data_IF_380444656086
#
_entry.id   IF_380444656086
#
_cell.length_a   1.000
_cell.length_b   1.000
_cell.length_c   1.000
_cell.angle_alpha   90.00
_cell.angle_beta   90.00
_cell.angle_gamma   90.00
#
_symmetry.space_group_name_H-M   'P 1'
#
loop_
_entity.id
_entity.type
_entity.pdbx_description
1 polymer ?
#
# COMPACT_ATOMS: atom_id res chain seq x y z
N UNK A 1 -20.08 11.85 -33.40
CA UNK A 1 -19.05 10.26 -33.43
C UNK A 1 -18.77 10.49 -31.99
N UNK A 2 -19.74 9.31 -31.16
CA UNK A 2 -19.23 8.55 -30.10
C UNK A 2 -17.90 7.66 -30.34
N UNK A 3 -16.68 8.50 -29.72
CA UNK A 3 -15.30 7.48 -30.15
C UNK A 3 -15.25 6.68 -28.70
N UNK A 4 -15.32 5.12 -29.57
CA UNK A 4 -15.52 4.33 -28.90
C UNK A 4 -14.32 4.29 -27.86
N UNK A 5 -14.44 4.65 -26.60
CA UNK A 5 -13.15 4.67 -25.65
C UNK A 5 -12.89 2.88 -25.32
N UNK A 6 -11.80 2.93 -25.65
CA UNK A 6 -11.40 1.53 -25.92
C UNK A 6 -11.02 0.64 -24.37
N UNK A 7 -11.92 -0.25 -23.97
CA UNK A 7 -12.14 -0.77 -22.38
C UNK A 7 -10.72 -0.67 -21.99
N UNK A 8 -11.44 -1.10 -20.87
CA UNK A 8 -10.17 -0.95 -19.75
C UNK A 8 -9.25 -2.19 -19.74
N UNK A 9 -8.27 -2.28 -19.31
CA UNK A 9 -7.42 -3.80 -19.57
C UNK A 9 -6.60 -3.58 -18.12
N UNK A 10 -7.24 -4.79 -16.90
CA UNK A 10 -6.29 -4.43 -15.77
C UNK A 10 -5.00 -5.59 -16.05
N UNK A 11 -4.03 -5.10 -15.57
CA UNK A 11 -2.69 -6.22 -15.07
C UNK A 11 -1.83 -5.85 -14.07
N UNK A 12 -1.44 -7.60 -13.85
CA UNK A 12 -0.59 -7.26 -12.47
C UNK A 12 0.53 -7.41 -13.02
N UNK A 13 1.73 -7.01 -12.06
CA UNK A 13 3.03 -8.03 -11.95
C UNK A 13 3.16 -8.95 -10.78
N UNK A 14 4.00 -9.11 -10.19
CA UNK A 14 3.69 -10.45 -9.17
C UNK A 14 4.17 -9.92 -7.78
N UNK A 15 4.07 -8.56 -7.26
CA UNK A 15 4.58 -7.78 -6.35
C UNK A 15 2.81 -8.33 -5.53
N UNK A 16 1.99 -8.12 -5.45
CA UNK A 16 0.72 -8.07 -5.11
C UNK A 16 -0.22 -8.45 -6.07
N UNK A 17 -1.13 -9.85 -6.37
CA UNK A 17 -1.33 -10.31 -7.73
C UNK A 17 -2.86 -10.34 -6.84
N UNK A 18 -3.07 -10.54 -5.22
CA UNK A 18 -4.76 -10.45 -4.52
C UNK A 18 -5.02 -9.15 -4.46
N UNK A 19 -4.39 -8.14 -4.75
CA UNK A 19 -4.68 -6.75 -4.96
C UNK A 19 -4.92 -5.99 -5.80
N UNK A 20 -4.55 -6.69 -6.89
CA UNK A 20 -4.67 -6.64 -8.37
C UNK A 20 -6.36 -7.22 -8.82
N UNK A 21 -6.52 -8.54 -8.23
CA UNK A 21 -7.60 -9.10 -8.32
C UNK A 21 -8.30 -8.81 -7.67
N UNK A 22 -8.66 -8.14 -6.42
CA UNK A 22 -9.55 -7.22 -5.63
C UNK A 22 -10.33 -5.92 -6.72
N UNK A 23 -9.29 -5.21 -7.58
CA UNK A 23 -9.08 -4.44 -8.24
C UNK A 23 -10.15 -4.75 -9.36
N UNK A 24 -9.91 -5.55 -9.80
CA UNK A 24 -10.23 -6.18 -11.12
C UNK A 24 -11.90 -6.43 -11.39
N UNK A 25 -12.25 -7.28 -9.86
CA UNK A 25 -13.18 -7.70 -9.84
C UNK A 25 -14.17 -6.77 -9.38
N UNK A 26 -13.96 -5.13 -8.77
CA UNK A 26 -14.95 -4.47 -8.49
C UNK A 26 -15.18 -3.30 -9.29
N UNK A 27 -14.02 -3.42 -10.63
CA UNK A 27 -14.38 -3.05 -12.32
C UNK A 27 -15.26 -4.13 -12.73
N UNK A 28 -15.70 -5.54 -12.24
CA UNK A 28 -16.85 -5.88 -13.02
C UNK A 28 -16.31 -6.54 -13.97
N UNK A 29 -14.45 -7.07 -14.08
CA UNK A 29 -13.83 -7.62 -15.27
C UNK A 29 -12.54 -8.87 -14.71
N UNK A 30 -12.43 -9.34 -15.13
CA UNK A 30 -10.85 -10.15 -14.93
C UNK A 30 -9.62 -9.28 -15.11
N UNK A 31 -8.66 -9.94 -14.55
CA UNK A 31 -7.57 -9.77 -14.92
C UNK A 31 -6.87 -9.80 -16.25
N UNK A 32 -6.35 -9.15 -16.94
CA UNK A 32 -5.93 -9.39 -18.22
C UNK A 32 -4.97 -10.59 -18.19
N UNK A 33 -4.94 -11.38 -19.32
CA UNK A 33 -3.97 -12.63 -19.71
C UNK A 33 -2.63 -12.07 -19.40
N UNK A 34 -1.71 -11.86 -18.71
CA UNK A 34 0.13 -11.91 -18.58
C UNK A 34 1.02 -13.01 -18.38
N UNK A 35 1.98 -13.59 -19.12
CA UNK A 35 2.94 -14.34 -17.94
C UNK A 35 3.73 -13.51 -17.80
N UNK A 36 4.19 -13.53 -16.76
CA UNK A 36 5.15 -12.70 -15.79
C UNK A 36 6.21 -14.02 -15.09
N UNK A 37 6.94 -14.26 -15.78
CA UNK A 37 8.24 -15.76 -15.69
C UNK A 37 9.36 -15.60 -14.81
N UNK A 38 10.75 -15.78 -14.71
CA UNK A 38 12.05 -15.64 -14.85
C UNK A 38 12.45 -16.67 -14.91
N UNK A 39 13.97 -16.13 -15.92
CA UNK A 39 14.71 -17.69 -16.58
C UNK A 39 16.05 -17.61 -15.22
N UNK A 40 16.34 -18.55 -15.32
CA UNK A 40 17.67 -19.27 -14.53
C UNK A 40 18.25 -18.08 -13.75
N UNK A 41 18.88 -17.21 -15.12
CA UNK A 41 19.82 -15.81 -14.41
C UNK A 41 19.37 -14.78 -13.88
N UNK A 42 17.81 -15.00 -12.98
CA UNK A 42 17.25 -14.20 -12.74
C UNK A 42 16.43 -13.03 -13.42
N UNK A 43 16.34 -12.77 -14.81
CA UNK A 43 15.52 -11.66 -15.66
C UNK A 43 14.40 -12.08 -15.97
N UNK A 44 13.80 -10.89 -15.79
CA UNK A 44 12.27 -11.24 -15.92
C UNK A 44 11.43 -11.14 -17.46
N UNK A 45 11.18 -12.36 -17.59
CA UNK A 45 10.46 -12.49 -19.02
C UNK A 45 8.83 -12.25 -19.02
N UNK A 46 8.60 -10.94 -20.01
CA UNK A 46 7.10 -10.80 -19.60
C UNK A 46 6.17 -10.65 -20.94
N UNK A 47 4.99 -11.29 -21.05
CA UNK A 47 4.45 -11.55 -22.20
C UNK A 47 2.99 -11.20 -21.80
N UNK A 48 2.19 -10.12 -22.26
CA UNK A 48 0.71 -9.38 -22.81
C UNK A 48 0.19 -10.67 -23.51
N UNK A 49 -0.47 -11.52 -23.22
CA UNK A 49 -1.02 -12.58 -23.52
C UNK A 49 -2.53 -12.70 -24.69
N UNK A 50 -2.96 -11.39 -24.63
CA UNK A 50 -3.96 -10.71 -25.26
C UNK A 50 -4.08 -9.06 -25.88
N UNK A 51 -5.03 -9.03 -26.90
CA UNK A 51 -4.60 -7.59 -27.28
C UNK A 51 -4.66 -6.69 -26.56
N UNK A 52 -4.02 -5.76 -26.55
CA UNK A 52 -3.87 -4.13 -25.57
C UNK A 52 -4.04 -2.84 -26.24
N UNK A 53 -3.97 -3.64 -27.87
CA UNK A 53 -4.19 -2.35 -28.98
C UNK A 53 -5.71 -1.72 -28.37
N UNK A 54 -5.72 -0.13 -28.94
CA UNK A 54 -6.51 1.13 -28.47
C UNK A 54 -6.88 1.01 -27.04
N UNK A 55 -6.87 -0.01 -26.00
CA UNK A 55 -7.02 -0.10 -24.78
C UNK A 55 -6.41 0.83 -24.12
N UNK A 56 -7.40 1.23 -22.75
CA UNK A 56 -6.93 1.49 -21.70
C UNK A 56 -6.55 1.11 -20.94
N UNK A 57 -4.92 0.83 -21.07
CA UNK A 57 -4.25 -0.73 -19.94
C UNK A 57 -4.01 0.02 -18.20
N UNK A 58 -3.85 -0.25 -17.19
CA UNK A 58 -3.86 -0.08 -16.28
C UNK A 58 -3.05 -1.15 -15.69
N UNK A 59 -1.66 -1.03 -15.22
CA UNK A 59 -0.73 -1.82 -14.56
C UNK A 59 -0.52 -1.46 -13.28
N UNK A 60 -0.48 -2.85 -12.02
CA UNK A 60 -0.84 -2.53 -10.89
C UNK A 60 0.46 -3.55 -10.60
N UNK A 61 1.53 -2.42 -9.82
CA UNK A 61 2.54 -3.47 -9.25
C UNK A 61 3.19 -2.22 -8.19
N UNK A 62 3.32 -2.71 -6.83
CA UNK A 62 3.78 -1.92 -5.89
C UNK A 62 4.67 -2.27 -5.67
N UNK A 63 6.15 -1.29 -4.64
CA UNK A 63 7.07 -1.76 -3.78
C UNK A 63 7.29 -2.14 -2.90
N UNK A 64 7.43 -4.04 -3.03
CA UNK A 64 7.61 -4.69 -2.24
C UNK A 64 8.97 -5.50 -2.34
N UNK A 65 8.76 -6.21 -1.24
CA UNK A 65 9.70 -7.29 -1.09
C UNK A 65 8.78 -8.77 -1.21
N UNK A 66 7.98 -9.42 -2.34
CA UNK A 66 7.27 -10.34 -2.18
C UNK A 66 8.34 -11.63 -2.70
N UNK A 67 7.22 -12.97 -1.94
CA UNK A 67 7.48 -14.56 -2.49
C UNK A 67 7.05 -14.48 -4.51
N UNK A 68 8.42 -15.38 -5.25
CA UNK A 68 8.19 -15.77 -6.58
C UNK A 68 7.40 -16.74 -6.39
N UNK A 69 6.76 -17.66 -7.20
CA UNK A 69 5.91 -18.38 -7.69
C UNK A 69 7.13 -19.48 -7.46
N UNK A 70 7.89 -18.93 -7.09
CA UNK A 70 8.85 -20.42 -6.37
C UNK A 70 9.86 -20.19 -4.82
N UNK A 71 8.96 -19.53 -4.40
CA UNK A 71 9.03 -19.02 -3.13
C UNK A 71 10.27 -18.41 -2.48
N UNK A 72 11.10 -17.81 -3.51
CA UNK A 72 12.25 -16.93 -3.55
C UNK A 72 11.74 -15.25 -3.39
N UNK A 73 12.06 -14.17 -2.19
CA UNK A 73 11.88 -13.09 -2.07
C UNK A 73 12.68 -12.61 -3.32
N UNK A 74 11.48 -11.96 -3.92
CA UNK A 74 11.69 -10.80 -5.38
C UNK A 74 11.76 -9.27 -4.64
N UNK A 75 13.20 -8.51 -4.64
CA UNK A 75 13.32 -7.71 -4.42
C UNK A 75 12.66 -6.05 -4.81
N UNK A 76 12.70 -5.35 -4.55
CA UNK A 76 11.56 -3.73 -4.67
C UNK A 76 12.67 -4.02 -6.07
N UNK A 77 13.34 -4.23 -6.53
CA UNK A 77 14.15 -3.91 -8.09
C UNK A 77 13.83 -4.96 -9.40
N UNK A 78 12.92 -5.83 -8.65
CA UNK A 78 12.58 -6.84 -9.18
C UNK A 78 11.13 -6.63 -10.16
N UNK A 79 10.41 -6.01 -8.87
CA UNK A 79 8.97 -5.38 -9.29
C UNK A 79 9.21 -4.41 -9.81
N UNK A 80 9.92 -3.48 -9.87
CA UNK A 80 10.19 -2.34 -10.59
C UNK A 80 10.83 -2.46 -12.22
N UNK A 81 11.64 -3.69 -12.43
CA UNK A 81 11.89 -4.43 -13.92
C UNK A 81 10.59 -4.41 -14.53
N UNK A 82 10.02 -5.41 -13.91
CA UNK A 82 8.27 -6.37 -13.84
C UNK A 82 7.67 -5.21 -14.59
N UNK A 83 7.25 -4.07 -13.49
CA UNK A 83 6.35 -2.68 -14.00
C UNK A 83 7.08 -2.04 -15.66
N UNK A 84 8.11 -1.62 -15.67
CA UNK A 84 8.50 -1.03 -16.70
C UNK A 84 8.86 -2.04 -17.92
N UNK A 85 9.13 -3.60 -17.98
CA UNK A 85 9.05 -4.18 -19.00
C UNK A 85 7.71 -3.97 -19.08
N UNK A 86 6.55 -4.10 -18.16
CA UNK A 86 5.11 -4.48 -18.75
C UNK A 86 4.65 -3.25 -19.12
N UNK A 87 4.83 -2.53 -19.15
CA UNK A 87 4.42 -0.71 -19.72
C UNK A 87 5.13 -0.56 -20.93
N UNK A 88 6.51 -1.01 -21.05
CA UNK A 88 6.69 -0.94 -22.50
C UNK A 88 6.26 -1.89 -23.77
N UNK A 89 6.03 -3.09 -23.12
CA UNK A 89 4.90 -4.21 -23.97
C UNK A 89 3.86 -3.91 -24.00
N UNK A 90 3.51 -3.51 -23.48
CA UNK A 90 1.61 -2.62 -23.71
C UNK A 90 1.88 -1.40 -24.73
N UNK A 91 3.00 -0.63 -24.68
CA UNK A 91 3.38 1.09 -25.40
C UNK A 91 3.64 -0.22 -27.05
N UNK A 92 4.51 -0.68 -27.07
CA UNK A 92 4.88 -1.26 -28.39
C UNK A 92 3.66 -2.23 -29.14
N UNK A 93 2.68 -2.48 -28.06
CA UNK A 93 1.29 -3.08 -28.77
C UNK A 93 0.37 -2.61 -28.84
N UNK A 94 0.49 -0.96 -29.07
CA UNK A 94 -0.40 0.04 -29.63
C UNK A 94 -1.28 0.58 -28.50
N UNK A 95 -1.14 0.41 -27.03
CA UNK A 95 -1.77 0.54 -25.99
C UNK A 95 -2.82 1.74 -26.18
N UNK A 96 -3.55 2.34 -25.89
CA UNK A 96 -4.35 3.48 -26.27
C UNK A 96 -3.26 4.73 -24.93
N UNK A 97 -3.64 4.09 -23.71
CA UNK A 97 -3.34 4.59 -22.97
C UNK A 97 -2.94 4.17 -21.78
N UNK A 98 -1.21 4.03 -20.99
CA UNK A 98 -1.15 3.51 -20.27
C UNK A 98 -1.11 3.94 -18.73
N UNK A 99 -1.44 3.41 -17.89
CA UNK A 99 -1.24 3.86 -16.13
C UNK A 99 -0.92 2.66 -15.54
N UNK A 100 0.68 3.31 -14.43
CA UNK A 100 1.41 2.56 -13.79
C UNK A 100 0.28 3.20 -12.28
N UNK A 101 0.04 1.95 -11.80
CA UNK A 101 -0.98 1.96 -10.81
C UNK A 101 0.01 1.46 -9.33
N UNK A 102 0.44 2.36 -8.74
CA UNK A 102 1.67 1.53 -7.47
C UNK A 102 1.62 2.46 -6.32
N UNK A 103 0.48 1.58 -5.59
CA UNK A 103 -0.21 1.72 -4.34
C UNK A 103 1.26 2.59 -3.56
N UNK A 104 2.13 1.47 -3.30
CA UNK A 104 3.44 1.91 -2.38
C UNK A 104 4.84 2.51 -3.89
N UNK A 105 4.95 3.61 -3.56
CA UNK A 105 5.77 4.19 -4.74
C UNK A 105 7.32 3.67 -4.36
N UNK A 106 8.24 3.20 -5.38
CA UNK A 106 9.30 2.79 -5.54
C UNK A 106 10.28 3.95 -5.16
N UNK A 107 11.26 3.52 -4.06
CA UNK A 107 12.46 4.52 -3.53
C UNK A 107 12.45 6.01 -3.16
N UNK A 108 10.81 6.18 -2.68
CA UNK A 108 9.91 7.33 -1.96
C UNK A 108 11.23 8.12 -1.46
N UNK A 109 11.53 7.67 -0.01
CA UNK A 109 12.45 7.96 0.90
C UNK A 109 13.76 8.48 0.33
N UNK A 110 13.82 8.60 -1.03
CA UNK A 110 15.02 8.87 -1.62
C UNK A 110 14.70 9.59 -2.41
N UNK A 111 13.57 10.57 -2.00
CA UNK A 111 12.61 12.23 -2.80
C UNK A 111 14.16 13.28 -3.07
N UNK A 112 15.63 13.14 -2.44
CA UNK A 112 15.84 14.94 -1.39
C UNK A 112 17.35 14.25 -1.40
N UNK A 113 18.31 15.35 -1.74
CA UNK A 113 19.50 15.01 -1.31
C UNK A 113 20.35 15.27 0.09
N UNK A 114 19.88 14.30 0.78
CA UNK A 114 20.45 14.38 2.32
C UNK A 114 21.79 14.66 2.21
N UNK A 115 22.40 14.75 1.89
CA UNK A 115 23.79 15.11 1.68
C UNK A 115 24.59 14.91 0.14
N UNK A 116 26.11 15.78 0.35
CA UNK A 116 26.64 15.98 -0.82
C UNK A 116 26.81 14.74 -1.72
N UNK A 117 26.72 14.42 -2.78
CA UNK A 117 26.93 13.36 -3.74
C UNK A 117 25.89 12.12 -3.60
N UNK A 118 24.41 12.60 -2.68
CA UNK A 118 23.71 11.63 -2.83
C UNK A 118 22.79 11.79 -4.30
N UNK A 119 22.12 10.22 -4.36
CA UNK A 119 21.16 10.02 -5.95
C UNK A 119 20.30 11.22 -4.90
N UNK A 120 18.83 11.47 -6.03
CA UNK A 120 17.52 11.35 -6.16
C UNK A 120 16.94 10.22 -6.88
N UNK A 121 16.46 9.00 -5.99
CA UNK A 121 16.18 7.90 -6.67
C UNK A 121 14.89 7.96 -6.78
N UNK A 122 14.07 8.63 -6.41
CA UNK A 122 12.61 8.91 -6.84
C UNK A 122 12.71 9.49 -7.55
N UNK A 123 13.36 10.30 -8.24
CA UNK A 123 13.62 11.40 -9.94
C UNK A 123 13.58 10.38 -10.69
N UNK A 124 15.17 9.09 -10.24
CA UNK A 124 15.41 8.41 -11.40
C UNK A 124 14.10 7.29 -11.63
N UNK A 125 13.63 6.79 -10.64
CA UNK A 125 12.61 6.11 -11.11
C UNK A 125 11.79 6.42 -11.35
N UNK A 126 10.99 8.03 -11.40
CA UNK A 126 9.90 8.64 -12.19
C UNK A 126 10.28 8.72 -13.58
N UNK A 127 11.39 8.85 -13.92
CA UNK A 127 12.03 9.29 -15.30
C UNK A 127 11.93 8.31 -15.79
N UNK A 128 12.84 6.84 -15.37
CA UNK A 128 12.86 5.39 -15.89
C UNK A 128 10.95 5.15 -16.29
N UNK A 129 9.76 4.97 -15.51
CA UNK A 129 8.57 4.89 -15.52
C UNK A 129 7.74 5.83 -16.88
N UNK A 130 8.29 7.13 -16.89
CA UNK A 130 7.83 8.09 -17.97
C UNK A 130 8.51 6.84 -18.98
N UNK A 131 9.61 7.05 -19.18
CA UNK A 131 10.63 6.43 -20.47
C UNK A 131 10.13 5.30 -20.97
N UNK A 132 9.73 4.53 -19.98
CA UNK A 132 8.82 3.16 -20.47
C UNK A 132 7.65 3.28 -21.14
N UNK A 133 7.09 4.45 -21.48
CA UNK A 133 6.02 4.67 -21.96
C UNK A 133 4.87 4.62 -21.20
N UNK A 134 4.69 4.99 -19.70
CA UNK A 134 3.44 5.15 -19.32
C UNK A 134 2.63 6.79 -19.22
N UNK A 135 1.75 6.72 -19.74
CA UNK A 135 1.42 8.24 -19.87
C UNK A 135 0.49 8.55 -18.40
N UNK A 136 0.12 7.67 -17.23
CA UNK A 136 -0.64 8.51 -16.16
C UNK A 136 0.17 7.32 -14.75
N UNK A 137 -0.01 8.23 -14.24
CA UNK A 137 0.30 7.08 -12.63
C UNK A 137 -0.58 7.52 -11.49
N UNK A 138 -0.99 6.23 -11.00
CA UNK A 138 -1.91 6.46 -9.93
C UNK A 138 -0.99 6.00 -8.33
N UNK A 139 -0.69 6.65 -7.33
CA UNK A 139 -0.03 6.07 -6.27
C UNK A 139 -1.11 6.11 -5.01
N UNK A 140 -0.40 5.69 -3.90
CA UNK A 140 -0.96 6.09 -2.56
C UNK A 140 0.40 6.56 -1.73
N UNK A 141 -0.32 7.39 -0.50
CA UNK A 141 0.36 7.91 0.63
C UNK A 141 2.19 8.40 0.00
N UNK A 142 2.45 9.15 -0.85
CA UNK A 142 3.77 9.80 -1.06
C UNK A 142 4.77 9.62 0.07
N UNK A 143 5.80 9.57 0.46
CA UNK A 143 6.60 10.07 1.22
C UNK A 143 6.41 11.59 1.50
N UNK A 144 7.07 11.87 0.78
CA UNK A 144 6.71 13.60 0.26
C UNK A 144 6.05 13.66 -0.98
N UNK A 145 5.19 14.91 -0.96
CA UNK A 145 4.19 15.48 -2.34
C UNK A 145 4.94 15.96 -3.07
N UNK A 146 6.05 16.41 -3.00
CA UNK A 146 6.99 16.86 -4.10
C UNK A 146 7.34 15.93 -5.02
N UNK A 147 7.28 14.76 -5.11
CA UNK A 147 7.43 13.51 -6.18
C UNK A 147 6.36 13.62 -6.67
N UNK A 148 5.22 13.90 -6.68
CA UNK A 148 4.09 14.44 -7.61
C UNK A 148 5.43 15.30 -8.68
N UNK A 149 5.67 16.38 -8.39
CA UNK A 149 6.37 17.29 -9.24
C UNK A 149 7.71 16.74 -9.98
N UNK A 150 7.81 14.78 -10.14
CA UNK A 150 8.94 14.07 -10.68
C UNK A 150 7.96 13.82 -11.88
N UNK A 151 6.84 13.84 -12.04
CA UNK A 151 6.08 13.16 -12.73
C UNK A 151 5.29 14.76 -13.31
N UNK A 152 4.85 14.33 -15.09
CA UNK A 152 4.33 14.93 -15.74
C UNK A 152 2.83 15.12 -15.88
N UNK A 153 2.18 13.82 -14.33
CA UNK A 153 1.03 12.90 -14.31
C UNK A 153 0.03 12.99 -12.95
N UNK A 154 -0.82 13.32 -12.64
CA UNK A 154 -1.38 13.35 -11.46
C UNK A 154 -1.37 12.32 -10.26
N UNK A 155 -1.46 12.53 -8.91
CA UNK A 155 -1.11 11.50 -7.93
C UNK A 155 -2.08 11.76 -6.86
N UNK A 156 -2.25 10.66 -6.00
CA UNK A 156 -3.34 10.93 -4.61
C UNK A 156 -3.48 9.85 -3.54
N UNK A 157 -3.79 10.79 -2.29
CA UNK A 157 -4.06 9.99 -1.25
C UNK A 157 -4.57 10.23 0.00
N UNK A 158 -5.03 10.17 1.03
CA UNK A 158 -5.31 10.56 1.93
C UNK A 158 -6.96 9.85 3.15
N UNK A 159 -7.93 8.87 2.15
CA UNK A 159 -9.51 8.62 3.10
C UNK A 159 -9.34 7.44 4.09
N UNK A 160 -8.42 6.75 3.77
CA UNK A 160 -8.56 5.40 4.49
C UNK A 160 -8.57 5.44 5.62
N UNK A 161 -6.80 6.41 6.66
CA UNK A 161 -7.01 6.47 8.06
C UNK A 161 -8.19 7.34 8.25
N UNK A 162 -8.67 8.26 8.00
CA UNK A 162 -9.81 9.06 8.43
C UNK A 162 -11.03 8.16 8.67
N UNK A 163 -11.48 7.45 7.78
CA UNK A 163 -13.08 6.40 8.08
C UNK A 163 -12.64 5.53 9.08
N UNK A 164 -11.91 5.05 9.21
CA UNK A 164 -10.91 3.52 10.14
C UNK A 164 -11.17 4.21 11.53
N UNK A 165 -10.39 6.00 11.69
CA UNK A 165 -10.47 6.54 13.02
C UNK A 165 -12.09 6.58 12.95
N UNK A 166 -12.77 6.91 12.67
CA UNK A 166 -14.49 7.47 12.51
C UNK A 166 -15.17 6.76 13.27
N UNK A 167 -14.77 5.26 12.73
CA UNK A 167 -15.61 3.87 12.77
C UNK A 167 -15.40 3.20 13.89
N UNK A 168 -13.57 3.11 14.30
CA UNK A 168 -13.11 2.19 15.27
C UNK A 168 -12.10 2.48 16.58
N UNK A 169 -12.82 3.88 16.86
CA UNK A 169 -12.30 4.89 17.97
C UNK A 169 -12.91 5.91 18.10
N UNK A 170 -13.18 5.59 19.70
CA UNK A 170 -13.96 7.25 20.32
C UNK A 170 -13.22 8.32 20.11
N UNK A 171 -13.47 8.80 18.96
CA UNK A 171 -12.57 10.25 18.96
C UNK A 171 -12.88 11.68 19.68
N UNK A 172 -13.99 11.21 21.35
CA UNK A 172 -14.29 12.20 21.85
C UNK A 172 -13.21 12.54 22.87
N UNK A 173 -12.39 11.56 22.89
CA UNK A 173 -11.11 11.38 24.02
C UNK A 173 -9.93 11.02 23.02
N UNK A 174 -9.93 10.73 21.78
CA UNK A 174 -8.34 11.31 20.64
C UNK A 174 -7.63 12.10 20.22
N UNK A 175 -6.78 11.47 20.67
CA UNK A 175 -5.54 12.79 19.85
C UNK A 175 -4.76 12.19 18.91
N UNK A 176 -4.61 13.22 17.54
CA UNK A 176 -3.59 12.30 16.62
C UNK A 176 -2.20 12.57 16.71
N UNK A 177 -1.07 11.47 16.69
CA UNK A 177 0.13 12.05 17.02
C UNK A 177 1.19 11.43 15.67
N UNK A 178 1.68 12.70 15.40
CA UNK A 178 2.86 12.33 14.42
C UNK A 178 4.33 11.76 15.29
N UNK A 179 4.66 10.67 14.88
CA UNK A 179 6.43 9.93 15.28
C UNK A 179 7.31 10.85 15.14
N UNK A 180 7.35 11.55 14.12
CA UNK A 180 8.61 12.78 14.06
C UNK A 180 7.92 13.94 13.57
N UNK A 181 8.66 14.99 13.58
CA UNK A 181 8.73 16.42 12.41
C UNK A 181 8.23 16.45 10.87
N UNK A 182 8.72 14.82 10.48
CA UNK A 182 8.44 14.88 8.94
C UNK A 182 6.68 15.35 8.82
N UNK A 183 6.23 14.30 9.88
CA UNK A 183 4.76 13.45 9.75
C UNK A 183 3.69 14.54 9.75
N UNK A 184 4.70 15.80 10.71
CA UNK A 184 2.83 16.99 11.06
C UNK A 184 1.93 17.42 10.40
N UNK A 185 2.27 17.63 9.32
CA UNK A 185 1.65 18.43 8.00
C UNK A 185 0.55 16.80 8.30
N UNK A 186 0.57 16.21 7.84
CA UNK A 186 -0.27 14.83 7.78
C UNK A 186 -1.14 14.75 8.67
N UNK A 187 -0.62 14.26 10.22
CA UNK A 187 -1.50 14.54 11.45
C UNK A 187 -2.22 15.32 11.96
N UNK A 188 -1.89 16.53 11.25
CA UNK A 188 -2.34 17.82 11.38
C UNK A 188 -3.52 18.03 10.78
N UNK A 189 -3.47 17.66 9.23
CA UNK A 189 -4.34 17.89 8.82
C UNK A 189 -5.69 16.70 8.64
N UNK A 190 -5.64 15.51 9.25
CA UNK A 190 -5.82 14.66 10.04
C UNK A 190 -7.00 14.71 10.86
N UNK A 191 -6.06 15.39 12.13
CA UNK A 191 -7.02 16.18 13.26
C UNK A 191 -7.84 17.06 13.02
N UNK A 192 -7.95 17.99 12.08
CA UNK A 192 -8.86 19.35 11.75
C UNK A 192 -9.59 18.87 11.42
N UNK A 193 -9.72 17.47 10.38
CA UNK A 193 -10.89 16.97 9.92
C UNK A 193 -11.87 16.40 10.78
N UNK A 194 -10.92 16.04 11.90
CA UNK A 194 -11.59 14.89 12.59
C UNK A 194 -12.00 15.60 14.42
N UNK A 195 -11.74 16.86 13.88
CA UNK A 195 -12.11 17.83 14.82
C UNK A 195 -11.19 17.45 16.58
N UNK A 196 -10.29 16.94 16.14
CA UNK A 196 -9.63 16.19 16.95
C UNK A 196 -8.16 17.33 17.27
N UNK A 197 -7.35 16.78 18.70
CA UNK A 197 -5.80 17.55 19.15
C UNK A 197 -5.16 16.56 18.62
N UNK A 198 -3.92 17.50 18.91
CA UNK A 198 -2.76 16.95 17.89
C UNK A 198 -0.83 17.41 18.54
N UNK A 199 -0.17 16.24 18.99
CA UNK A 199 0.19 16.40 19.37
C UNK A 199 1.96 15.66 18.27
N UNK A 200 3.49 15.78 18.72
CA UNK A 200 4.50 15.55 17.84
C UNK A 200 5.40 15.33 18.80
N UNK A 201 6.21 13.92 18.29
CA UNK A 201 7.58 13.83 18.75
C UNK A 201 8.49 15.03 17.86
N UNK A 202 9.34 15.29 19.15
CA UNK A 202 10.41 16.01 18.16
C UNK A 202 11.86 14.88 18.74
N UNK A 203 12.82 14.50 17.61
CA UNK A 203 13.70 13.60 18.04
C UNK A 203 14.91 14.61 18.08
N UNK A 204 15.45 15.15 19.32
CA UNK A 204 16.55 15.67 19.63
C UNK A 204 17.97 14.54 19.30
N UNK A 205 18.81 15.08 18.31
CA UNK A 205 20.28 14.12 18.01
C UNK A 205 21.41 14.97 18.76
N UNK A 206 21.41 14.26 19.92
CA UNK A 206 22.86 14.58 20.43
C UNK A 206 24.12 13.92 20.02
N UNK A 207 24.75 14.42 19.32
CA UNK A 207 25.99 13.88 19.17
C UNK A 207 25.92 12.29 18.18
N UNK A 208 27.17 12.33 17.12
CA UNK A 208 27.41 10.31 16.90
C UNK A 208 27.93 9.69 18.31
N UNK A 209 27.03 8.86 18.86
CA UNK A 209 26.89 7.76 19.56
C UNK A 209 26.48 7.58 21.01
N UNK A 210 25.04 8.57 20.80
CA UNK A 210 24.45 9.51 22.02
C UNK A 210 23.14 8.91 21.50
N UNK A 211 22.54 8.36 22.33
CA UNK A 211 20.98 7.87 22.02
C UNK A 211 19.92 8.86 21.75
N UNK A 212 19.23 9.06 20.83
CA UNK A 212 18.60 10.34 20.72
C UNK A 212 17.40 10.27 21.78
N UNK A 213 16.79 11.39 21.94
CA UNK A 213 15.63 11.69 22.97
C UNK A 213 14.50 12.26 22.27
N UNK A 214 13.69 11.38 22.47
CA UNK A 214 12.75 11.52 21.82
C UNK A 214 11.42 12.90 22.94
N UNK A 215 10.82 13.83 22.19
CA UNK A 215 10.33 14.85 23.20
C UNK A 215 8.91 15.07 22.85
N UNK A 216 8.26 14.47 23.21
CA UNK A 216 6.70 14.77 23.03
C UNK A 216 6.10 16.36 23.21
N UNK A 217 5.18 17.06 22.12
CA UNK A 217 5.17 18.13 22.21
C UNK A 217 3.57 18.47 21.83
N UNK A 218 2.39 18.56 23.12
CA UNK A 218 1.11 18.59 23.00
C UNK A 218 0.59 17.64 24.27
N UNK A 219 -0.18 17.43 24.55
CA UNK A 219 -0.83 16.79 25.71
C UNK A 219 -2.05 15.51 25.53
N UNK A 220 -1.40 14.51 26.53
CA UNK A 220 -2.09 13.08 25.71
C UNK A 220 -2.50 12.54 26.92
N UNK A 221 -2.45 12.86 28.20
CA UNK A 221 -2.98 12.26 29.19
C UNK A 221 -3.90 11.87 29.39
N UNK A 222 -4.94 10.57 29.93
CA UNK A 222 -6.16 10.28 30.01
C UNK A 222 -6.74 10.21 28.20
N UNK A 223 -5.91 10.28 26.88
CA UNK A 223 -6.64 10.13 25.67
C UNK A 223 -5.92 8.88 25.24
N UNK A 224 -6.99 8.46 23.82
CA UNK A 224 -6.62 7.67 22.75
C UNK A 224 -5.43 8.48 22.07
N UNK A 225 -4.48 7.54 21.83
CA UNK A 225 -3.15 8.22 20.96
C UNK A 225 -3.45 7.44 19.60
N UNK A 226 -3.36 8.20 18.86
CA UNK A 226 -2.97 7.80 17.44
C UNK A 226 -2.05 7.92 16.60
N UNK A 227 -0.83 7.34 16.45
CA UNK A 227 0.32 7.44 15.83
C UNK A 227 -0.15 7.46 14.65
N UNK A 228 0.24 8.25 13.74
CA UNK A 228 -0.16 8.22 12.29
C UNK A 228 0.89 8.47 11.44
N UNK A 229 1.74 7.74 10.33
CA UNK A 229 2.52 7.81 9.80
C UNK A 229 2.50 7.20 7.89
N UNK A 230 3.14 7.91 7.34
CA UNK A 230 2.57 6.93 5.50
C UNK A 230 3.46 5.47 5.74
N UNK A 231 3.99 5.24 6.39
CA UNK A 231 5.12 3.60 6.09
C UNK A 231 5.81 3.35 7.57
N UNK A 232 5.67 2.55 7.88
CA UNK A 232 6.26 1.53 8.97
C UNK A 232 7.26 0.82 8.18
N UNK A 233 8.66 0.91 8.39
CA UNK A 233 9.62 -0.23 7.85
C UNK A 233 10.34 -1.36 9.25
N UNK A 234 11.15 -0.68 10.24
CA UNK A 234 11.68 -1.60 11.09
C UNK A 234 10.74 -1.27 12.41
N UNK A 235 9.71 -0.57 12.87
CA UNK A 235 8.99 -0.15 13.22
C UNK A 235 9.76 0.45 14.89
N UNK A 236 10.91 0.63 14.88
CA UNK A 236 11.81 1.08 15.82
C UNK A 236 11.13 2.61 16.14
N UNK A 237 11.18 3.48 15.70
CA UNK A 237 10.46 4.89 15.55
C UNK A 237 9.25 4.61 16.18
N UNK A 238 8.28 3.51 15.83
CA UNK A 238 6.81 2.88 16.33
C UNK A 238 6.61 2.44 18.17
N UNK A 239 7.32 1.63 17.83
CA UNK A 239 7.90 1.47 19.71
C UNK A 239 8.12 2.18 20.30
N UNK A 240 9.38 2.98 20.54
CA UNK A 240 9.52 3.89 21.03
C UNK A 240 8.53 5.01 21.46
N UNK A 241 7.87 5.50 20.19
CA UNK A 241 7.12 6.97 20.41
C UNK A 241 5.82 6.17 21.42
N UNK A 242 5.46 4.83 21.21
CA UNK A 242 3.91 3.95 22.07
C UNK A 242 4.77 4.03 23.37
N UNK A 243 6.29 3.65 23.68
CA UNK A 243 6.47 3.59 25.04
C UNK A 243 5.93 4.85 25.58
N UNK A 244 6.57 5.77 24.77
CA UNK A 244 6.90 7.36 25.26
C UNK A 244 5.30 8.31 25.47
N UNK A 245 4.50 7.37 24.92
CA UNK A 245 2.97 8.36 24.77
C UNK A 245 2.28 7.48 26.40
N UNK A 246 2.54 6.22 26.39
CA UNK A 246 2.04 5.62 27.62
C UNK A 246 2.73 6.13 29.00
N UNK A 247 4.07 6.03 28.60
CA UNK A 247 4.70 7.20 30.21
C UNK A 247 4.37 8.85 30.35
N UNK A 248 3.61 8.81 29.26
CA UNK A 248 2.84 10.22 29.44
C UNK A 248 1.66 10.71 29.96
N UNK A 249 1.24 9.13 29.76
CA UNK A 249 -0.25 9.30 30.40
C UNK A 249 -1.30 9.01 29.43
N UNK A 250 -1.36 8.59 28.57
CA UNK A 250 -2.00 8.15 26.83
C UNK A 250 -2.43 6.78 27.71
N UNK A 251 -4.30 6.56 27.97
CA UNK A 251 -5.03 5.49 28.31
C UNK A 251 -4.55 4.44 26.78
N UNK A 252 -4.34 4.48 25.53
CA UNK A 252 -4.04 3.45 24.74
C UNK A 252 -3.08 3.93 23.41
N UNK A 253 -2.76 3.20 23.09
CA UNK A 253 -1.67 3.69 21.85
C UNK A 253 -2.10 2.99 20.44
N UNK A 254 -2.57 3.14 19.48
CA UNK A 254 -2.68 2.93 18.54
C UNK A 254 -1.92 3.35 17.40
N UNK A 255 -1.12 2.83 16.71
CA UNK A 255 -0.72 3.44 15.08
C UNK A 255 -1.68 2.93 14.11
N UNK A 256 -1.81 4.15 12.93
CA UNK A 256 -2.52 3.73 12.00
C UNK A 256 -0.90 4.01 10.45
N UNK A 257 -0.60 3.39 9.42
CA UNK A 257 0.16 4.05 8.88
C UNK A 257 -0.13 3.25 7.41
N UNK A 258 0.06 3.91 6.56
CA UNK A 258 -0.35 3.51 5.42
C UNK A 258 0.14 2.31 4.58
N UNK A 259 1.88 2.64 4.39
CA UNK A 259 2.70 1.38 3.66
C UNK A 259 3.12 0.87 5.10
N UNK A 260 2.37 -0.23 5.42
CA UNK A 260 3.03 -1.45 6.07
C UNK A 260 4.25 -2.53 5.45
N UNK A 261 5.52 -1.73 5.44
CA UNK A 261 6.55 -2.58 4.89
C UNK A 261 7.44 -3.51 5.61
N UNK A 262 7.06 -3.09 7.39
CA UNK A 262 7.27 -4.21 8.24
C UNK A 262 8.66 -5.35 8.03
N UNK A 263 9.97 -4.63 7.91
CA UNK A 263 10.87 -5.29 7.19
C UNK A 263 11.38 -5.70 8.70
N UNK A 264 12.44 -6.75 9.01
CA UNK A 264 13.39 -7.12 9.58
C UNK A 264 13.25 -7.38 11.13
N UNK A 265 13.08 -6.67 11.79
CA UNK A 265 12.39 -6.97 13.24
C UNK A 265 10.96 -6.16 13.59
N UNK A 266 10.77 -5.96 12.66
CA UNK A 266 9.32 -5.33 12.82
C UNK A 266 8.09 -6.02 13.55
N UNK A 267 7.66 -7.41 13.23
CA UNK A 267 6.85 -8.11 13.79
C UNK A 267 7.32 -7.88 15.49
N UNK A 268 8.40 -8.69 15.87
CA UNK A 268 8.72 -8.78 16.98
C UNK A 268 8.72 -7.48 18.03
N UNK A 269 9.50 -6.26 17.12
CA UNK A 269 8.85 -5.01 18.00
C UNK A 269 7.28 -5.15 18.32
N UNK A 270 6.59 -4.71 17.30
CA UNK A 270 5.16 -4.73 17.32
C UNK A 270 4.36 -5.87 18.11
N UNK A 271 5.24 -6.66 18.05
CA UNK A 271 4.44 -7.60 19.34
C UNK A 271 4.95 -7.35 20.70
N UNK A 272 5.66 -6.98 20.98
CA UNK A 272 6.45 -6.66 22.00
C UNK A 272 5.95 -4.77 23.17
N UNK A 273 5.97 -4.48 21.95
CA UNK A 273 5.44 -2.79 21.83
C UNK A 273 4.44 -2.59 23.21
N UNK A 274 4.00 -1.13 23.32
CA UNK A 274 2.90 -0.99 23.87
C UNK A 274 1.79 -0.61 23.02
N UNK A 275 2.18 -0.82 21.37
CA UNK A 275 1.09 -0.53 20.82
C UNK A 275 -0.47 -1.62 20.95
N UNK A 276 -1.11 -1.17 21.27
CA UNK A 276 -2.69 -2.16 21.47
C UNK A 276 -3.02 -2.43 19.91
N UNK A 277 -2.56 -1.87 18.64
CA UNK A 277 -2.82 -2.33 17.26
C UNK A 277 -1.82 -1.51 16.51
N UNK A 278 -1.62 -1.96 15.37
CA UNK A 278 -1.43 -1.24 14.33
C UNK A 278 -2.06 -2.04 13.02
N UNK A 279 -2.26 -0.85 12.45
CA UNK A 279 -3.01 -0.66 11.26
C UNK A 279 -2.80 -0.02 10.00
N UNK A 280 -2.86 -0.83 8.90
CA UNK A 280 -1.93 -0.95 8.12
C UNK A 280 -2.96 -0.55 6.36
N UNK A 281 -2.32 -0.54 5.51
CA UNK A 281 -3.39 -0.69 4.35
C UNK A 281 -3.26 -1.81 3.62
N UNK A 282 -3.52 -2.57 2.65
CA UNK A 282 -2.89 -3.50 1.67
C UNK A 282 -2.34 -3.10 0.17
N UNK A 283 -1.51 -1.93 0.41
CA UNK A 283 -1.13 -1.06 -0.30
C UNK A 283 0.33 -2.24 -0.87
N UNK A 284 0.54 -2.91 0.81
CA UNK A 284 1.74 -3.92 -0.01
C UNK A 284 0.77 -5.36 1.04
N UNK A 285 1.50 -6.45 0.61
CA UNK A 285 0.63 -7.73 1.07
C UNK A 285 1.05 -8.07 2.30
N UNK A 286 -0.07 -8.01 3.46
CA UNK A 286 -0.02 -7.98 4.67
C UNK A 286 -0.68 -9.56 4.99
N UNK A 287 -0.65 -10.52 4.19
CA UNK A 287 -1.32 -11.78 4.87
C UNK A 287 -0.63 -12.74 5.72
N UNK A 288 0.40 -12.45 5.10
CA UNK A 288 1.88 -13.15 6.05
C UNK A 288 1.91 -12.39 7.52
N UNK A 289 2.10 -11.59 7.58
CA UNK A 289 2.29 -10.43 8.79
C UNK A 289 1.10 -10.60 9.98
N UNK A 290 -0.21 -10.46 9.32
CA UNK A 290 -1.28 -10.25 10.07
C UNK A 290 -1.33 -12.06 10.50
N UNK A 291 -1.12 -13.15 9.86
CA UNK A 291 -0.87 -14.40 10.39
C UNK A 291 0.08 -14.83 11.68
N UNK A 292 1.19 -13.84 11.36
CA UNK A 292 2.61 -14.06 12.87
C UNK A 292 2.19 -13.27 13.56
N UNK A 293 0.91 -11.80 13.52
CA UNK A 293 1.19 -11.02 14.81
C UNK A 293 -0.54 -10.35 14.92
N UNK A 294 -1.12 -10.83 15.93
CA UNK A 294 -2.42 -10.20 16.12
C UNK A 294 -2.43 -9.39 16.21
N UNK A 295 -1.77 -8.51 16.70
CA UNK A 295 -1.76 -6.68 17.11
C UNK A 295 -2.12 -6.05 15.22
N UNK A 296 -1.90 -6.49 14.28
CA UNK A 296 -2.10 -6.44 13.20
C UNK A 296 -2.98 -6.25 12.13
N UNK A 297 -3.76 -5.14 12.02
CA UNK A 297 -5.01 -4.96 11.42
C UNK A 297 -4.92 -4.52 9.98
N UNK A 298 -5.73 -4.45 9.09
CA UNK A 298 -6.09 -4.32 7.75
C UNK A 298 -6.88 -3.71 7.16
N UNK A 299 -6.71 -2.34 6.17
CA UNK A 299 -7.50 -1.68 5.53
C UNK A 299 -7.08 -2.12 4.25
N UNK A 300 -8.80 -2.63 3.32
CA UNK A 300 -8.79 -2.70 2.18
C UNK A 300 -8.53 -1.45 0.97
N UNK A 301 -7.91 -1.09 0.22
CA UNK A 301 -8.16 -0.01 -0.42
C UNK A 301 -8.06 -0.68 -1.68
N UNK A 302 -8.61 -1.74 -1.99
CA UNK A 302 -9.32 -1.87 -3.66
C UNK A 302 -10.74 -0.80 -3.50
N UNK A 303 -11.51 -1.08 -3.07
CA UNK A 303 -12.40 0.55 -3.53
C UNK A 303 -12.03 1.71 -3.56
N UNK A 304 -10.75 2.17 -3.44
CA UNK A 304 -10.51 3.56 -3.47
C UNK A 304 -9.48 3.51 -4.66
N UNK A 305 -8.67 2.29 -5.06
CA UNK A 305 -7.99 2.50 -6.46
C UNK A 305 -8.95 1.71 -7.64
N UNK A 306 -9.86 0.82 -7.17
CA UNK A 306 -10.76 0.52 -8.46
C UNK A 306 -11.52 1.94 -8.63
N UNK A 307 -12.01 2.54 -8.10
CA UNK A 307 -13.36 4.09 -8.04
C UNK A 307 -12.15 4.85 -8.82
N UNK A 308 -11.15 4.90 -8.28
CA UNK A 308 -9.80 5.68 -9.05
C UNK A 308 -9.58 5.27 -10.82
N UNK A 309 -9.74 4.18 -11.11
CA UNK A 309 -9.39 3.71 -12.12
C UNK A 309 -10.51 4.15 -13.08
N UNK A 310 -11.83 3.67 -12.32
CA UNK A 310 -13.09 4.16 -13.06
C UNK A 310 -13.07 5.13 -13.32
N UNK A 311 -13.03 6.23 -12.44
CA UNK A 311 -13.32 7.75 -12.42
C UNK A 311 -12.05 8.03 -14.14
N UNK A 312 -10.85 7.55 -13.82
CA UNK A 312 -9.76 8.47 -14.71
C UNK A 312 -10.05 7.93 -15.62
N UNK A 313 -10.82 6.47 -16.23
CA UNK A 313 -10.91 6.19 -17.63
C UNK A 313 -11.97 6.35 -18.40
N UNK A 314 -13.40 7.26 -17.35
CA UNK A 314 -14.94 7.84 -17.72
C UNK A 314 -14.55 9.66 -17.82
N UNK A 315 -13.00 9.80 -17.29
CA UNK A 315 -12.27 11.45 -17.05
C UNK A 315 -13.72 11.97 -16.32
N UNK A 316 -13.54 11.53 -15.10
CA UNK A 316 -14.71 12.24 -13.63
C UNK A 316 -13.75 12.67 -12.98
N UNK A 317 -14.14 13.43 -11.93
CA UNK A 317 -13.02 14.29 -11.28
C UNK A 317 -12.67 12.75 -10.00
N UNK A 318 -12.05 12.61 -9.62
CA UNK A 318 -11.22 11.96 -8.66
C UNK A 318 -10.78 12.48 -7.39
N UNK A 319 -11.11 13.90 -7.22
CA UNK A 319 -10.96 14.71 -6.17
C UNK A 319 -12.09 14.82 -5.41
N UNK A 320 -12.95 13.92 -5.73
CA UNK A 320 -13.79 13.74 -4.82
C UNK A 320 -13.80 12.20 -3.46
N UNK A 321 -12.76 11.75 -4.00
CA UNK A 321 -12.20 10.74 -3.19
C UNK A 321 -11.34 11.07 -2.05
N UNK A 322 -11.00 11.90 -2.02
CA UNK A 322 -10.37 12.71 -1.27
C UNK A 322 -10.86 12.75 0.30
N UNK A 323 -12.33 13.02 0.26
CA UNK A 323 -13.12 13.08 1.09
C UNK A 323 -14.57 12.27 1.50
N UNK A 324 -14.60 11.63 0.24
CA UNK A 324 -15.61 10.27 0.20
C UNK A 324 -14.36 9.14 0.45
N UNK A 325 -15.16 8.23 0.87
CA UNK A 325 -14.95 6.81 0.58
C UNK A 325 -15.85 6.14 -0.01
N UNK A 326 -15.42 5.51 -1.39
CA UNK A 326 -16.45 4.64 -2.44
C UNK A 326 -17.33 3.75 -1.47
N UNK A 327 -18.15 3.80 -1.50
CA UNK A 327 -19.04 2.85 -0.44
C UNK A 327 -18.70 1.36 -0.88
N UNK A 328 -18.89 0.72 0.79
CA UNK A 328 -18.63 -1.15 -0.37
C UNK A 328 -19.18 -2.33 -0.94
N UNK A 329 -20.48 -1.01 -2.00
CA UNK A 329 -21.16 -1.56 -2.77
C UNK A 329 -20.86 -1.89 -4.53
N UNK A 330 -20.36 -2.99 -4.72
CA UNK A 330 -20.74 -3.28 -6.58
C UNK A 330 -21.04 -2.30 -7.09
N UNK A 331 -21.23 -1.63 -7.51
CA UNK A 331 -21.99 -1.02 -9.36
C UNK A 331 -22.09 -1.98 -10.04
N UNK A 332 -23.24 -2.21 -9.91
CA UNK A 332 -23.12 -3.24 -11.17
C UNK A 332 -23.03 -2.13 -12.92
N UNK A 333 -21.99 -2.60 -13.29
CA UNK A 333 -21.38 -2.05 -14.67
C UNK A 333 -22.46 -1.85 -15.51
N UNK A 334 -22.96 -0.32 -15.54
CA UNK A 334 -24.07 -0.11 -16.43
C UNK A 334 -23.69 -1.06 -18.16
N UNK A 335 -24.30 -2.24 -18.42
CA UNK A 335 -24.26 -2.73 -19.74
C UNK A 335 -25.17 -2.07 -20.18
N UNK A 336 -25.06 -1.13 -21.31
CA UNK A 336 -25.90 -1.08 -22.54
C UNK A 336 -27.28 -1.29 -22.79
N UNK A 337 -27.94 0.20 -21.87
CA UNK A 337 -29.60 0.20 -23.10
C UNK A 337 -29.56 0.84 -24.63
N UNK A 338 -28.84 -0.08 -25.20
CA UNK A 338 -29.74 -0.01 -26.41
C UNK A 338 -30.73 -1.07 -26.24
N UNK A 339 -31.56 -0.21 -26.15
CA UNK A 339 -32.91 -0.19 -26.20
C UNK A 339 -33.98 0.96 -26.93
N UNK A 340 -33.97 0.72 -28.37
CA UNK A 340 -34.46 2.26 -29.29
C UNK A 340 -35.32 2.80 -28.09
N UNK A 341 -34.95 3.89 -28.07
CA UNK A 341 -35.98 5.48 -28.14
C UNK A 341 -36.94 6.01 -29.50
N UNK A 342 -37.89 5.45 -29.87
CA UNK A 342 -38.49 6.65 -30.98
C UNK A 342 -38.45 7.69 -30.02
N UNK A 343 -38.52 8.55 -30.75
CA UNK A 343 -38.35 10.31 -30.90
C UNK A 343 -40.06 10.52 -30.36
N UNK A 344 -40.21 11.37 -29.46
CA UNK A 344 -41.69 12.04 -29.77
C UNK A 344 -41.09 13.43 -29.98
N UNK A 345 -41.73 13.89 -31.17
CA UNK A 345 -41.54 15.71 -31.62
C UNK A 345 -42.22 16.71 -30.39
N UNK A 346 -41.97 17.91 -30.64
CA UNK A 346 -42.40 18.60 -29.25
C UNK A 346 -43.73 18.71 -29.44
N UNK A 347 -44.63 19.19 -28.88
CA UNK A 347 -45.85 19.99 -28.58
C UNK A 347 -46.19 20.93 -27.56
N UNK A 348 -45.98 22.10 -27.73
CA UNK A 348 -46.54 23.12 -27.33
C UNK A 348 -47.20 23.17 -25.74
N UNK A 349 -46.74 23.97 -24.51
CA UNK A 349 -47.17 25.23 -23.96
C UNK A 349 -48.12 24.97 -22.96
N UNK A 350 -47.93 25.30 -21.60
CA UNK A 350 -49.40 26.06 -20.80
C UNK A 350 -48.34 25.96 -19.46
N UNK A 351 -48.84 26.84 -18.27
CA UNK A 351 -47.57 28.06 -17.19
C UNK A 351 -47.64 26.95 -16.17
N UNK A 352 -46.61 27.34 -15.26
CA UNK A 352 -45.95 27.27 -14.10
C UNK A 352 -46.89 27.15 -13.02
N UNK A 353 -46.74 26.06 -11.96
CA UNK A 353 -48.15 26.22 -10.38
C UNK A 353 -47.29 25.44 -9.71
N UNK A 354 -46.57 26.50 -8.84
CA UNK A 354 -46.23 26.20 -7.33
C UNK A 354 -44.70 25.41 -6.78
N UNK A 355 -44.01 25.96 -6.32
CA UNK A 355 -43.09 25.16 -5.17
C UNK A 355 -44.01 24.52 -3.92
N UNK A 356 -43.52 23.26 -3.46
CA UNK A 356 -43.42 22.93 -2.39
C UNK A 356 -42.39 22.35 -2.14
N UNK A 357 -41.72 22.78 -0.77
CA UNK A 357 -40.82 22.56 -0.29
C UNK A 357 -40.45 21.11 0.85
N UNK A 358 -39.27 20.39 1.06
CA UNK A 358 -38.84 19.21 0.89
C UNK A 358 -39.05 18.48 2.15
N UNK A 359 -39.65 17.21 2.10
CA UNK A 359 -39.29 16.46 3.07
C UNK A 359 -38.07 16.12 3.75
N UNK A 360 -38.15 16.09 5.02
CA UNK A 360 -36.77 16.36 6.34
C UNK A 360 -36.36 14.52 6.54
N UNK A 361 -35.52 14.64 7.43
CA UNK A 361 -34.85 13.30 7.46
C UNK A 361 -35.69 12.22 7.82
N UNK A 362 -35.57 10.88 7.35
CA UNK A 362 -36.59 9.55 8.13
C UNK A 362 -35.87 9.03 8.99
N UNK A 363 -35.39 9.24 10.54
CA UNK A 363 -34.71 8.45 11.07
C UNK A 363 -35.36 6.86 11.23
N UNK A 364 -34.31 6.40 11.26
CA UNK A 364 -34.77 4.78 11.21
C UNK A 364 -34.01 4.07 13.11
N UNK A 365 -34.78 3.54 13.74
CA UNK A 365 -34.17 3.01 14.90
C UNK A 365 -34.35 1.73 15.22
N UNK A 366 -32.81 1.11 15.51
CA UNK A 366 -32.85 -0.18 15.87
C UNK A 366 -33.71 -0.96 17.55
N UNK A 367 -34.14 -2.19 17.50
CA UNK A 367 -33.79 -2.83 18.22
C UNK A 367 -35.37 -2.91 19.22
N UNK A 368 -35.80 -3.74 19.68
CA UNK A 368 -36.09 -5.42 19.48
C UNK A 368 -37.82 -5.70 20.16
N UNK A 369 -38.32 -7.22 20.74
CA UNK A 369 -38.43 -8.32 20.00
C UNK A 369 -39.71 -9.12 20.19
N UNK A 370 -39.84 -9.94 19.37
CA UNK A 370 -40.60 -11.37 19.93
C UNK A 370 -42.17 -11.49 19.19
N UNK A 371 -42.45 -12.46 18.71
CA UNK A 371 -43.36 -14.19 19.07
C UNK A 371 -44.30 -14.70 18.24
N UNK A 372 -43.92 -16.14 17.91
CA UNK A 372 -45.03 -16.90 17.10
C UNK A 372 -44.65 -17.92 16.59
N UNK A 373 -43.54 -18.92 16.40
CA UNK A 373 -44.10 -20.36 17.05
C UNK A 373 -44.71 -21.20 15.44
N UNK A 374 -43.97 -22.34 15.16
CA UNK A 374 -44.28 -23.56 14.26
C UNK A 374 -43.26 -24.87 14.87
N UNK A 375 -43.63 -25.92 15.64
CA UNK A 375 -42.97 -26.75 16.11
C UNK A 375 -42.82 -28.14 15.22
N UNK A 376 -42.82 -28.96 15.23
CA UNK A 376 -41.50 -29.81 14.98
C UNK A 376 -41.50 -31.32 14.18
N UNK A 377 -41.08 -31.85 13.50
CA UNK A 377 -40.83 -32.99 12.99
C UNK A 377 -39.40 -33.93 13.25
N UNK A 378 -39.71 -35.06 14.30
CA UNK A 378 -38.52 -35.98 14.45
C UNK A 378 -38.72 -37.40 13.88
N UNK A 379 -37.50 -38.05 13.95
CA UNK A 379 -37.35 -39.70 13.93
C UNK A 379 -36.91 -40.19 12.32
N UNK A 380 -35.79 -41.03 12.25
CA UNK A 380 -35.48 -41.70 13.07
C UNK A 380 -33.82 -42.39 12.37
N UNK A 381 -32.73 -42.73 13.54
CA UNK A 381 -31.94 -43.50 13.15
C UNK A 381 -32.08 -44.89 12.74
N UNK A 382 -31.13 -45.74 11.46
CA UNK A 382 -30.82 -47.03 12.33
C UNK A 382 -29.48 -47.59 11.58
N UNK A 383 -28.57 -48.33 11.85
CA UNK A 383 -27.48 -49.27 11.45
C UNK A 383 -27.51 -50.17 10.40
N UNK A 384 -26.56 -50.59 9.60
CA UNK A 384 -26.27 -52.09 9.84
C UNK A 384 -24.82 -52.20 9.00
N UNK A 385 -24.11 -53.27 9.37
CA UNK A 385 -22.92 -53.94 8.88
C UNK A 385 -22.75 -54.63 7.80
N UNK A 386 -21.46 -55.08 7.01
CA UNK A 386 -21.03 -56.33 6.82
C UNK A 386 -20.35 -56.21 5.36
N UNK A 387 -19.28 -56.16 5.15
CA UNK A 387 -18.04 -57.42 4.62
C UNK A 387 -18.07 -58.11 3.30
N UNK A 388 -16.86 -57.75 2.77
CA UNK A 388 -16.55 -58.86 2.55
C UNK A 388 -14.82 -58.82 1.71
N UNK A 389 -13.54 -59.28 2.44
CA UNK A 389 -12.62 -60.12 1.66
C UNK A 389 -11.68 -59.08 0.42
N UNK A 390 -10.19 -59.26 0.17
CA UNK A 390 -9.51 -59.51 -0.43
C UNK A 390 -7.74 -59.39 -0.30
N UNK A 391 -7.32 -59.83 0.37
CA UNK A 391 -5.82 -59.89 0.21
C UNK A 391 -5.27 -61.23 0.40
N UNK A 392 -4.24 -62.04 0.18
CA UNK A 392 -3.05 -61.73 0.53
C UNK A 392 -1.61 -61.66 -0.91
N UNK A 393 -0.53 -61.19 -0.50
CA UNK A 393 0.78 -61.91 -0.06
C UNK A 393 1.93 -61.19 -0.18
N UNK A 394 2.47 -61.37 1.17
CA UNK A 394 4.21 -60.51 0.98
C UNK A 394 5.29 -61.52 0.65
N UNK A 395 6.19 -61.09 0.08
CA UNK A 395 7.92 -61.61 0.38
C UNK A 395 8.57 -60.52 -0.16
N UNK A 396 9.77 -59.56 1.21
CA UNK A 396 10.91 -59.54 1.60
C UNK A 396 12.12 -59.79 0.79
N UNK A 397 13.72 -59.40 1.49
CA UNK A 397 14.47 -58.92 0.17
C UNK A 397 15.91 -59.55 0.44
N UNK A 398 17.03 -58.76 0.28
CA UNK A 398 17.86 -58.43 -0.80
C UNK A 398 19.54 -59.49 -0.89
N UNK A 399 20.72 -58.74 -1.30
CA UNK A 399 21.40 -57.67 -0.76
C UNK A 399 22.44 -57.01 -1.70
N UNK A 400 23.20 -56.01 -1.90
CA UNK A 400 24.19 -55.37 -0.58
C UNK A 400 25.55 -54.55 -1.51
N UNK A 401 26.13 -53.84 0.06
CA UNK A 401 27.29 -53.11 -0.24
C UNK A 401 27.76 -51.66 -0.60
N UNK A 402 27.60 -50.73 0.25
CA UNK A 402 28.69 -50.68 1.83
C UNK A 402 29.38 -49.44 1.53
N UNK A 403 29.47 -48.43 2.98
CA UNK A 403 29.72 -47.43 3.58
C UNK A 403 31.23 -47.33 3.63
N UNK A 404 31.76 -46.14 4.47
CA UNK A 404 30.93 -45.38 5.36
C UNK A 404 32.10 -44.22 5.09
N UNK A 405 31.49 -43.29 6.38
CA UNK A 405 31.44 -42.03 7.26
C UNK A 405 32.44 -41.02 6.69
N UNK A 406 31.63 -39.79 7.68
CA UNK A 406 33.35 -38.59 8.49
C UNK A 406 32.93 -37.39 7.98
N UNK A 407 32.23 -36.05 8.20
CA UNK A 407 32.68 -36.08 9.89
C UNK A 407 32.79 -34.33 10.14
N UNK A 408 31.65 -33.89 10.63
CA UNK A 408 32.03 -32.12 10.99
C UNK A 408 33.08 -31.92 11.91
N UNK A 409 33.69 -30.72 11.99
CA UNK A 409 33.40 -30.25 13.41
C UNK A 409 33.19 -28.70 13.32
N UNK A 410 31.98 -28.73 14.39
CA UNK A 410 32.27 -27.02 15.00
C UNK A 410 33.34 -26.63 15.75
N UNK A 411 33.90 -25.72 15.39
CA UNK A 411 34.23 -25.36 16.75
C UNK A 411 34.15 -23.39 16.60
N UNK A 412 34.08 -23.09 18.02
CA UNK A 412 33.41 -21.75 18.49
C UNK A 412 34.95 -21.02 18.90
N UNK A 413 34.99 -19.33 18.45
CA UNK A 413 35.50 -18.18 19.94
C UNK A 413 37.02 -18.08 19.88
N UNK A 414 37.41 -17.12 19.82
CA UNK A 414 38.74 -16.71 20.62
C UNK A 414 39.43 -15.83 20.05
N UNK A 415 39.06 -13.87 20.65
CA UNK A 415 40.29 -13.20 20.17
C UNK A 415 41.91 -13.54 20.03
N UNK A 416 42.64 -12.76 19.36
CA UNK A 416 43.55 -12.16 19.56
C UNK A 416 44.34 -11.09 18.84
N UNK A 417 44.87 -9.99 19.00
CA UNK A 417 45.21 -8.88 18.45
C UNK A 417 46.56 -9.02 17.62
N UNK A 418 46.48 -7.87 16.90
CA UNK A 418 48.00 -6.83 16.81
C UNK A 418 48.56 -7.16 15.88
N UNK A 419 49.44 -6.32 15.32
CA UNK A 419 50.46 -5.47 13.97
C UNK A 419 50.53 -5.45 12.70
N UNK A 420 50.49 -4.21 12.34
CA UNK A 420 51.20 -3.36 12.24
C UNK A 420 50.33 -2.12 11.99
N UNK A 421 50.84 -0.88 11.96
CA UNK A 421 51.75 0.18 12.19
C UNK A 421 51.95 0.63 10.41
N UNK A 422 52.13 1.58 9.59
CA UNK A 422 52.00 2.86 9.36
C UNK A 422 52.54 3.38 7.77
N UNK A 423 52.66 4.73 7.53
CA UNK A 423 52.45 6.15 7.92
C UNK A 423 51.19 6.51 6.86
N UNK A 424 50.47 7.91 7.11
CA UNK A 424 50.03 9.32 7.05
C UNK A 424 50.88 9.53 6.02
N UNK A 425 50.29 10.23 4.86
CA UNK A 425 51.18 11.85 4.22
C UNK A 425 49.51 12.68 4.38
N UNK A 426 50.19 13.94 4.78
CA UNK A 426 49.23 15.01 5.23
C UNK A 426 49.86 16.21 4.32
N UNK A 427 49.28 16.88 3.67
CA UNK A 427 49.49 18.51 3.23
C UNK A 427 48.45 19.56 3.51
N UNK A 428 48.36 20.36 4.31
CA UNK A 428 47.55 21.50 4.82
C UNK A 428 48.04 22.61 3.35
N UNK A 429 46.71 23.41 2.56
CA UNK A 429 46.56 25.01 2.60
C UNK A 429 46.94 25.95 2.46
N UNK A 430 46.32 26.80 1.42
CA UNK A 430 46.14 27.49 1.41
C UNK A 430 46.54 28.66 0.29
N UNK A 431 46.09 29.06 -0.41
CA UNK A 431 46.14 30.57 -1.47
C UNK A 431 44.83 31.09 -1.77
N UNK A 432 44.45 32.54 -1.05
CA UNK A 432 43.52 33.39 -1.91
C UNK A 432 43.99 33.53 -3.71
N UNK A 433 43.04 34.04 -4.00
CA UNK A 433 42.68 35.38 -4.81
C UNK A 433 41.84 35.09 -5.67
N UNK A 434 40.99 36.72 -6.00
CA UNK A 434 39.98 37.05 -6.71
C UNK A 434 38.83 36.79 -7.21
N UNK A 435 37.74 37.25 -7.27
CA UNK A 435 36.30 37.68 -8.10
C UNK A 435 36.74 38.48 -9.19
N UNK A 436 36.21 38.18 -10.19
CA UNK A 436 35.48 39.85 -10.76
C UNK A 436 34.04 40.14 -10.59
N UNK A 437 33.81 41.52 -10.37
CA UNK A 437 32.49 41.71 -10.42
C UNK A 437 32.40 41.93 -12.42
N UNK A 438 30.82 41.49 -12.54
CA UNK A 438 30.49 42.18 -13.58
C UNK A 438 29.02 42.29 -13.19
N UNK A 439 27.90 43.06 -13.05
CA UNK A 439 27.98 44.39 -14.27
C UNK A 439 26.25 44.27 -14.30
N UNK A 440 25.84 45.56 -13.77
CA UNK A 440 23.85 45.82 -14.19
C UNK A 440 24.21 46.68 -15.18
N UNK A 441 23.02 46.04 -15.32
CA UNK A 441 22.26 46.88 -17.13
C UNK A 441 20.95 46.52 -16.76
N UNK A 442 19.98 47.69 -16.66
CA UNK A 442 18.58 47.63 -16.95
C UNK A 442 18.11 47.93 -18.34
N UNK A 443 17.04 46.74 -18.73
CA UNK A 443 16.10 47.34 -19.36
C UNK A 443 14.89 46.65 -19.49
#
# INVERSE_FOLDING_TARGET
>A
MSQASGRIKVFSGTSHPELAELVARRLGQPLGKATVTRNDSGESIIRIAESVREHDVYIINTSCVSPTPTGEPASPNTSLMELLIMIHACRVASARRITAVIPHFFYARQDKKDKSRAPISAKLIANMIQKAGCDHVITMDLHASQIQGFFDVPLYAEPAALQYIREMVDCSKAVIVSPDAGGAKRATSLADRLNLDFALFHKERKKANEVSRMVLVGNVEGKVAILVDDMADTCGTLDLAAERLIESGAERVIAIVTHGVLSGPALTRITNSKLEKLVVTNTLPQSSNRAKCAKIDEIDISPFLSETIRRSHYGESVSILFNEVPYDTPQPYRQDQERGSESPSPALGLPPSEYTEPDGPVKANYFHPNLGAVGPAKRALADASEDNSGTPTALVPPPGGGLPSGGEPEISAGDAAALSRTPRASVTADTLMALPTIGNRSS
#
